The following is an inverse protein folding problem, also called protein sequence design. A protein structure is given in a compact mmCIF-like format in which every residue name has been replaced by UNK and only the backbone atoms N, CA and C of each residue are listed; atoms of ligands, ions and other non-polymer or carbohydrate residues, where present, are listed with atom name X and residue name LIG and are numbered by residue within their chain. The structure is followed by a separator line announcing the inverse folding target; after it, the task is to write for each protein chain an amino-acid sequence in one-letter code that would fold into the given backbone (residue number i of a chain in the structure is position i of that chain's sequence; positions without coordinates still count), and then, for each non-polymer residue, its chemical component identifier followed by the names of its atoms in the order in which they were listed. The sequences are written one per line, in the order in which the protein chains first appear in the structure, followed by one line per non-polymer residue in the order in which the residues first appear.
data_IF_658312922791
#
_entry.id   IF_658312922791
#
_cell.length_a   1.000
_cell.length_b   1.000
_cell.length_c   1.000
_cell.angle_alpha   90.00
_cell.angle_beta   90.00
_cell.angle_gamma   90.00
#
_symmetry.space_group_name_H-M   'P 1'
#
loop_
_entity.id
_entity.type
_entity.pdbx_description
1 polymer ?
#
# COMPACT_ATOMS: atom_id res chain seq x y z
N UNK A 1 -30.42 65.57 38.60
CA UNK A 1 -29.78 64.05 39.18
C UNK A 1 -29.22 63.54 37.97
N UNK A 2 -27.78 62.99 37.90
CA UNK A 2 -27.28 61.61 37.01
C UNK A 2 -27.41 62.08 35.43
N UNK A 3 -26.81 62.22 34.46
CA UNK A 3 -25.46 61.92 34.27
C UNK A 3 -25.41 60.77 33.67
N UNK A 4 -25.13 61.32 32.03
CA UNK A 4 -24.26 60.21 30.52
C UNK A 4 -22.96 59.68 31.15
N UNK A 5 -23.03 58.65 30.98
CA UNK A 5 -21.86 57.83 30.57
C UNK A 5 -22.02 56.97 29.24
N UNK A 6 -21.54 57.74 28.68
CA UNK A 6 -21.06 56.65 26.88
C UNK A 6 -19.64 56.07 27.57
N UNK A 7 -20.18 54.19 27.18
CA UNK A 7 -18.89 53.58 27.47
C UNK A 7 -18.52 52.45 25.79
N UNK A 8 -17.72 53.58 25.42
CA UNK A 8 -17.16 53.08 24.15
C UNK A 8 -16.34 51.99 24.35
N UNK A 9 -17.16 50.81 23.36
CA UNK A 9 -16.46 49.19 23.97
C UNK A 9 -14.92 49.11 22.68
N UNK A 10 -13.89 49.05 24.00
CA UNK A 10 -12.31 48.72 22.69
C UNK A 10 -12.62 47.74 22.00
N UNK A 11 -11.84 47.16 21.31
CA UNK A 11 -11.95 45.75 20.42
C UNK A 11 -11.10 45.06 21.16
N UNK A 12 -11.53 43.45 21.14
CA UNK A 12 -10.67 42.78 21.57
C UNK A 12 -9.10 42.53 20.72
N UNK A 13 -8.14 42.11 21.37
CA UNK A 13 -6.58 41.95 21.51
C UNK A 13 -6.87 41.02 20.16
N UNK A 14 -6.08 40.73 19.12
CA UNK A 14 -5.96 39.77 18.21
C UNK A 14 -5.26 38.52 19.33
N UNK A 15 -6.06 37.17 18.55
CA UNK A 15 -5.37 35.75 19.17
C UNK A 15 -3.36 35.68 19.15
N UNK A 16 -3.06 35.35 20.20
CA UNK A 16 -1.77 35.12 20.52
C UNK A 16 -1.36 33.73 19.63
N UNK A 17 -0.06 33.96 18.66
CA UNK A 17 0.48 33.00 17.31
C UNK A 17 0.79 31.59 18.66
N UNK A 18 0.28 30.20 18.09
CA UNK A 18 0.72 29.46 18.30
C UNK A 18 2.02 28.85 18.83
N UNK A 19 2.22 28.94 19.60
CA UNK A 19 3.98 28.28 20.29
C UNK A 19 4.38 26.86 19.12
N UNK A 20 5.05 26.87 18.17
CA UNK A 20 5.65 25.88 17.99
C UNK A 20 6.22 24.41 18.86
N UNK A 21 5.01 23.20 18.55
CA UNK A 21 5.36 21.60 19.42
C UNK A 21 6.69 21.13 18.92
N UNK A 22 7.61 21.67 19.37
CA UNK A 22 8.66 20.92 19.41
C UNK A 22 8.70 19.78 20.20
N UNK A 23 8.33 18.32 18.57
CA UNK A 23 9.06 17.52 18.73
C UNK A 23 10.28 16.81 19.36
N UNK A 24 9.74 16.51 20.49
CA UNK A 24 11.35 15.90 21.64
C UNK A 24 11.44 14.41 20.63
N UNK A 25 12.43 14.55 20.62
CA UNK A 25 12.92 12.63 20.34
C UNK A 25 13.26 12.44 21.45
N UNK A 26 12.79 11.20 21.64
CA UNK A 26 13.58 10.42 22.93
C UNK A 26 13.91 9.37 22.36
N UNK A 27 15.42 9.27 22.54
CA UNK A 27 16.64 8.01 22.57
C UNK A 27 16.54 7.28 23.60
N UNK A 28 17.15 6.06 23.44
CA UNK A 28 17.04 4.83 24.54
C UNK A 28 17.75 4.82 25.41
N UNK A 29 17.13 4.41 27.30
CA UNK A 29 17.23 4.00 27.87
C UNK A 29 17.19 2.47 28.82
N UNK A 30 18.02 1.72 28.03
CA UNK A 30 17.66 0.43 29.06
C UNK A 30 17.95 0.28 30.42
N UNK A 31 17.15 -0.55 30.98
CA UNK A 31 17.79 -0.96 32.47
C UNK A 31 16.45 -2.19 32.79
N UNK A 32 17.10 -3.32 32.54
CA UNK A 32 16.71 -4.77 32.91
C UNK A 32 16.13 -4.67 34.09
N UNK A 33 14.46 -6.01 33.43
CA UNK A 33 14.19 -6.74 34.84
C UNK A 33 13.13 -7.36 34.12
N UNK A 34 12.64 -8.57 34.05
CA UNK A 34 13.07 -10.14 34.49
C UNK A 34 12.65 -11.11 33.56
N UNK A 35 13.39 -12.05 33.66
CA UNK A 35 13.60 -13.20 32.80
C UNK A 35 12.11 -14.28 33.15
N UNK A 36 11.46 -14.71 32.31
CA UNK A 36 10.39 -15.70 32.35
C UNK A 36 10.49 -16.34 31.21
N UNK A 37 11.49 -17.70 30.75
CA UNK A 37 11.37 -18.45 29.42
C UNK A 37 10.34 -19.02 30.19
N UNK A 38 9.43 -19.20 29.10
CA UNK A 38 8.81 -20.94 29.18
C UNK A 38 8.69 -21.71 27.89
N UNK A 39 9.71 -22.15 27.67
CA UNK A 39 9.86 -23.42 26.66
C UNK A 39 9.13 -24.58 26.86
N UNK A 40 8.14 -24.78 25.76
CA UNK A 40 7.82 -25.62 25.54
C UNK A 40 7.19 -25.78 23.97
N UNK A 41 7.94 -27.39 23.03
CA UNK A 41 7.39 -26.93 21.93
C UNK A 41 8.37 -27.32 20.47
N UNK A 42 9.78 -27.63 20.94
CA UNK A 42 10.71 -27.82 19.91
C UNK A 42 10.52 -29.73 19.09
N UNK A 43 10.02 -30.53 19.62
CA UNK A 43 9.73 -31.58 19.14
C UNK A 43 9.03 -32.35 18.03
N UNK A 44 8.56 -31.30 16.86
CA UNK A 44 7.88 -31.30 15.89
C UNK A 44 8.80 -30.48 14.45
N UNK A 45 9.65 -29.50 15.36
CA UNK A 45 10.13 -28.70 13.69
C UNK A 45 11.05 -29.22 12.84
N UNK A 46 11.79 -30.21 13.84
CA UNK A 46 13.21 -29.73 12.90
C UNK A 46 13.46 -31.02 11.66
N UNK A 47 12.14 -31.55 11.27
CA UNK A 47 12.01 -32.64 9.87
C UNK A 47 11.11 -31.90 8.74
N UNK A 48 10.77 -30.78 8.75
CA UNK A 48 9.74 -30.27 7.32
C UNK A 48 10.85 -29.21 6.83
N UNK A 49 11.52 -28.75 7.33
CA UNK A 49 12.51 -27.56 7.04
C UNK A 49 13.31 -28.02 5.29
N UNK A 50 12.90 -28.63 5.17
CA UNK A 50 13.71 -28.87 3.59
C UNK A 50 12.50 -29.87 2.30
N UNK A 51 11.33 -28.19 2.10
CA UNK A 51 11.31 -28.40 1.49
C UNK A 51 11.87 -26.56 0.17
N UNK A 52 12.16 -26.68 -0.45
CA UNK A 52 12.37 -25.42 -0.75
C UNK A 52 10.86 -25.31 -1.56
N UNK A 53 10.71 -23.97 -1.06
CA UNK A 53 9.42 -23.34 -2.10
C UNK A 53 9.75 -23.79 -3.66
N UNK A 54 8.94 -24.62 -4.14
CA UNK A 54 8.89 -23.97 -5.82
C UNK A 54 9.74 -23.12 -6.43
N UNK A 55 10.61 -22.68 -6.84
CA UNK A 55 10.93 -21.51 -7.58
C UNK A 55 10.38 -22.15 -9.06
N UNK A 56 9.06 -22.22 -8.80
CA UNK A 56 8.46 -22.13 -10.27
C UNK A 56 8.02 -20.88 -10.51
N UNK A 57 8.71 -19.72 -11.25
CA UNK A 57 8.18 -18.83 -12.12
C UNK A 57 6.29 -18.81 -12.24
N UNK A 58 5.29 -18.45 -11.70
CA UNK A 58 4.00 -18.45 -12.09
C UNK A 58 3.58 -17.99 -12.90
N UNK A 59 3.09 -18.89 -13.73
CA UNK A 59 2.70 -18.24 -15.45
C UNK A 59 2.57 -17.15 -15.29
N UNK A 60 2.94 -16.14 -16.37
CA UNK A 60 1.98 -14.81 -16.60
C UNK A 60 1.32 -14.73 -16.89
N UNK A 61 0.33 -14.01 -15.73
CA UNK A 61 -1.05 -14.59 -16.24
C UNK A 61 -1.43 -12.74 -16.96
N UNK A 62 -1.89 -13.11 -18.06
CA UNK A 62 -2.68 -11.76 -18.69
C UNK A 62 -2.93 -10.91 -17.73
N UNK A 63 -3.64 -9.62 -18.17
CA UNK A 63 -4.35 -8.93 -16.84
C UNK A 63 -5.63 -9.20 -17.86
N UNK A 64 -5.75 -9.98 -18.99
CA UNK A 64 -7.27 -10.29 -19.98
C UNK A 64 -7.74 -11.26 -19.64
N UNK A 65 -7.20 -12.51 -18.91
CA UNK A 65 -7.63 -13.59 -19.15
C UNK A 65 -8.65 -13.65 -17.73
N UNK A 66 -9.59 -14.49 -18.05
CA UNK A 66 -10.64 -14.65 -16.17
C UNK A 66 -9.67 -16.07 -15.98
N UNK A 67 -9.60 -16.35 -14.75
CA UNK A 67 -8.58 -17.41 -13.92
C UNK A 67 -9.89 -18.12 -12.77
N UNK A 68 -9.77 -19.22 -12.84
CA UNK A 68 -10.68 -19.92 -11.92
C UNK A 68 -9.96 -19.95 -10.61
N UNK A 69 -10.06 -20.08 -9.34
CA UNK A 69 -9.42 -19.53 -7.85
C UNK A 69 -9.44 -21.46 -8.16
N UNK A 70 -8.45 -21.47 -7.22
CA UNK A 70 -8.40 -23.24 -6.42
C UNK A 70 -9.26 -23.83 -5.88
N UNK A 71 -9.52 -25.14 -5.90
CA UNK A 71 -10.59 -25.99 -5.09
C UNK A 71 -10.93 -25.40 -3.62
N UNK A 72 -12.13 -24.89 -3.34
CA UNK A 72 -12.17 -24.39 -1.57
C UNK A 72 -13.13 -23.99 -1.10
N UNK A 73 -13.16 -23.91 0.24
CA UNK A 73 -14.72 -23.36 0.78
C UNK A 73 -15.49 -22.42 0.19
N UNK A 74 -14.96 -21.73 -0.75
CA UNK A 74 -15.07 -20.37 -0.99
C UNK A 74 -15.98 -20.95 -2.80
N UNK A 75 -16.09 -22.20 -3.16
CA UNK A 75 -16.79 -22.47 -3.93
C UNK A 75 -16.24 -22.11 -5.24
N UNK A 76 -17.05 -22.94 -6.46
CA UNK A 76 -16.45 -22.24 -8.01
C UNK A 76 -16.29 -21.14 -8.18
N UNK A 77 -15.25 -20.51 -7.79
CA UNK A 77 -14.95 -18.65 -8.07
C UNK A 77 -14.07 -18.72 -9.14
N UNK A 78 -14.33 -17.32 -10.06
CA UNK A 78 -13.74 -16.84 -10.97
C UNK A 78 -13.19 -15.62 -10.75
N UNK A 79 -12.21 -14.89 -11.33
CA UNK A 79 -11.86 -13.53 -10.84
C UNK A 79 -11.59 -12.93 -12.59
N UNK A 80 -11.96 -11.71 -12.68
CA UNK A 80 -11.66 -10.89 -13.64
C UNK A 80 -10.84 -9.92 -13.21
N UNK A 81 -9.71 -10.02 -13.79
CA UNK A 81 -8.52 -8.62 -13.53
C UNK A 81 -9.07 -7.68 -14.36
N UNK A 82 -9.03 -6.23 -13.58
CA UNK A 82 -9.14 -5.16 -14.12
C UNK A 82 -8.62 -4.26 -13.96
N UNK A 83 -8.72 -2.51 -14.57
CA UNK A 83 -8.18 -1.94 -13.99
C UNK A 83 -8.72 -0.60 -13.25
N UNK A 84 -8.91 -0.04 -12.45
CA UNK A 84 -9.14 1.24 -11.73
C UNK A 84 -8.15 2.26 -11.88
N UNK A 85 -9.25 3.32 -11.99
CA UNK A 85 -7.85 5.07 -12.36
C UNK A 85 -8.22 5.70 -11.26
N UNK A 86 -7.42 6.33 -10.72
CA UNK A 86 -7.86 7.75 -9.71
C UNK A 86 -8.62 8.76 -10.40
N UNK A 87 -9.94 8.84 -9.66
CA UNK A 87 -10.38 9.99 -10.17
C UNK A 87 -10.09 11.30 -10.64
N UNK A 88 -10.43 12.37 -11.82
CA UNK A 88 -9.75 13.06 -12.27
C UNK A 88 -9.86 14.68 -11.47
N UNK A 89 -10.90 14.27 -10.39
CA UNK A 89 -11.01 15.53 -9.96
C UNK A 89 -9.93 15.25 -8.41
N UNK A 90 -9.50 14.25 -7.95
CA UNK A 90 -8.59 13.83 -7.13
C UNK A 90 -6.78 14.07 -8.07
N UNK A 91 -5.94 14.63 -9.22
CA UNK A 91 -5.72 14.42 -9.94
C UNK A 91 -5.28 16.24 -10.20
N UNK A 92 -3.95 16.60 -9.53
CA UNK A 92 -3.75 18.19 -9.61
C UNK A 92 -2.03 17.74 -10.05
N UNK A 93 -2.10 17.89 -11.84
CA UNK A 93 -0.75 17.75 -12.82
C UNK A 93 -0.12 19.15 -11.75
N UNK A 94 -0.37 20.28 -11.97
CA UNK A 94 0.24 21.58 -11.29
C UNK A 94 0.78 21.19 -10.23
N UNK A 95 0.44 20.68 -9.31
CA UNK A 95 0.53 20.01 -7.87
C UNK A 95 1.92 19.23 -8.04
N UNK A 96 1.82 18.36 -8.78
CA UNK A 96 2.77 16.92 -9.18
C UNK A 96 3.91 17.61 -9.43
N UNK A 97 3.40 18.23 -11.04
CA UNK A 97 5.02 18.79 -11.35
C UNK A 97 5.50 19.48 -10.43
N UNK A 98 5.19 20.38 -9.83
CA UNK A 98 5.77 21.32 -8.57
C UNK A 98 6.36 20.70 -7.88
N UNK A 99 6.43 19.02 -7.56
CA UNK A 99 6.94 18.34 -6.30
C UNK A 99 8.74 18.18 -6.73
N UNK A 100 8.89 19.02 -5.50
CA UNK A 100 10.88 19.05 -5.99
C UNK A 100 11.50 17.94 -5.53
N UNK A 101 12.53 17.18 -6.17
CA UNK A 101 13.35 16.07 -5.69
C UNK A 101 14.18 16.17 -4.84
N UNK A 102 13.80 16.40 -4.12
CA UNK A 102 15.04 16.44 -2.84
C UNK A 102 15.60 14.82 -2.42
N UNK A 103 16.59 14.94 -2.30
CA UNK A 103 17.16 13.50 -2.20
C UNK A 103 18.11 13.95 -0.58
N UNK A 104 17.86 13.24 0.34
CA UNK A 104 17.65 13.41 1.83
C UNK A 104 18.23 12.01 2.64
N UNK A 105 19.23 12.18 2.34
CA UNK A 105 20.36 11.44 3.15
C UNK A 105 20.49 11.51 4.61
N UNK A 106 18.95 11.00 5.11
CA UNK A 106 19.67 11.06 6.65
C UNK A 106 20.76 9.85 7.61
N UNK A 107 21.03 10.07 8.38
CA UNK A 107 22.60 9.01 9.29
C UNK A 107 23.41 9.07 8.56
N UNK A 108 23.78 9.50 6.70
CA UNK A 108 24.53 9.64 6.03
C UNK A 108 25.85 10.24 6.63
N UNK A 109 26.62 10.11 6.79
CA UNK A 109 28.41 10.88 7.04
C UNK A 109 28.13 11.03 5.39
N UNK A 110 29.56 12.21 5.15
CA UNK A 110 30.23 12.46 3.81
C UNK A 110 30.67 11.44 3.31
N UNK A 111 31.29 10.43 4.11
CA UNK A 111 32.96 9.92 3.71
C UNK A 111 31.46 8.64 2.90
N UNK A 112 30.38 7.86 4.00
CA UNK A 112 29.18 7.14 3.19
C UNK A 112 28.98 7.17 2.05
N UNK A 113 28.63 8.63 1.61
CA UNK A 113 27.95 9.45 0.78
C UNK A 113 29.05 9.07 -0.95
N UNK A 114 30.47 9.43 -0.20
CA UNK A 114 31.24 9.70 -1.47
C UNK A 114 31.00 8.12 -1.87
N UNK A 115 31.44 6.73 -0.65
CA UNK A 115 31.14 5.56 -1.11
C UNK A 115 30.03 5.13 -2.07
N UNK A 116 28.91 5.63 -1.82
CA UNK A 116 27.54 5.01 -2.34
C UNK A 116 28.08 5.54 -3.88
N UNK A 117 28.32 6.93 -3.61
CA UNK A 117 28.35 7.26 -5.23
C UNK A 117 29.45 6.41 -5.92
N UNK A 118 30.47 6.38 -5.50
CA UNK A 118 31.49 5.08 -6.41
C UNK A 118 30.89 4.19 -6.59
N UNK A 119 30.32 3.60 -5.66
CA UNK A 119 29.97 2.09 -6.55
C UNK A 119 28.45 2.13 -7.18
N UNK A 120 27.86 3.24 -7.19
CA UNK A 120 26.56 3.33 -7.72
C UNK A 120 26.71 3.07 -9.34
N UNK A 121 27.76 3.40 -10.11
CA UNK A 121 28.13 2.99 -11.82
C UNK A 121 27.74 4.14 -12.41
N UNK A 122 27.99 5.24 -11.76
CA UNK A 122 27.64 6.44 -12.56
C UNK A 122 28.36 6.89 -13.34
N UNK A 123 27.74 7.59 -14.78
CA UNK A 123 28.67 8.16 -15.50
C UNK A 123 29.82 9.28 -15.11
N UNK A 124 31.28 9.31 -15.59
CA UNK A 124 32.19 9.99 -15.09
C UNK A 124 31.31 11.30 -14.23
N UNK A 125 30.59 12.36 -15.85
CA UNK A 125 30.03 13.46 -15.32
C UNK A 125 28.97 13.41 -14.29
N UNK A 126 28.68 12.28 -14.17
CA UNK A 126 27.19 12.03 -12.96
C UNK A 126 27.74 12.33 -11.42
N UNK A 127 29.11 11.46 -11.54
CA UNK A 127 29.61 11.21 -10.27
C UNK A 127 30.42 12.24 -9.65
N UNK A 128 31.61 13.10 -11.20
CA UNK A 128 31.65 14.09 -10.08
C UNK A 128 30.60 15.47 -9.88
N UNK A 129 29.82 15.12 -10.55
CA UNK A 129 28.46 16.25 -10.00
C UNK A 129 28.22 15.92 -8.32
N UNK A 130 27.78 14.25 -8.28
CA UNK A 130 27.70 13.94 -7.01
C UNK A 130 28.28 13.77 -6.19
N UNK A 131 29.54 14.10 -6.60
CA UNK A 131 31.02 13.68 -5.31
C UNK A 131 31.07 14.97 -4.93
N UNK A 132 30.64 16.60 -5.91
CA UNK A 132 30.99 17.60 -5.21
C UNK A 132 30.07 18.19 -4.07
N UNK A 133 30.90 18.24 -2.98
CA UNK A 133 30.04 18.53 -1.68
C UNK A 133 29.83 20.43 -1.49
N UNK A 134 30.09 20.76 -2.99
CA UNK A 134 29.55 22.16 -2.87
C UNK A 134 27.66 22.43 -3.52
N UNK A 135 27.22 21.01 -3.74
CA UNK A 135 25.85 20.76 -4.00
C UNK A 135 25.19 20.22 -2.87
N UNK A 136 25.57 19.80 -1.77
CA UNK A 136 25.31 19.31 -0.66
C UNK A 136 25.33 20.40 0.97
N UNK A 137 23.75 20.10 0.90
CA UNK A 137 23.50 20.64 2.16
C UNK A 137 23.94 19.68 3.30
N UNK A 138 24.43 20.30 4.15
CA UNK A 138 24.65 19.41 5.59
C UNK A 138 23.61 19.92 6.42
N UNK A 139 23.15 19.03 6.95
CA UNK A 139 21.94 19.22 7.48
C UNK A 139 22.28 18.54 9.61
N UNK A 140 21.95 18.66 10.33
CA UNK A 140 22.24 18.23 11.72
C UNK A 140 22.09 16.49 11.50
N UNK A 141 21.24 16.07 10.84
CA UNK A 141 21.63 14.74 10.46
C UNK A 141 21.61 13.70 9.56
N UNK A 142 22.33 14.30 9.06
CA UNK A 142 22.60 14.25 7.25
C UNK A 142 22.56 14.78 6.32
N UNK A 143 22.43 14.42 4.89
CA UNK A 143 23.14 15.32 3.73
C UNK A 143 22.02 15.54 3.07
N UNK A 144 20.97 16.75 2.36
CA UNK A 144 20.26 17.06 1.60
C UNK A 144 21.20 17.22 0.16
N UNK A 145 20.60 16.85 -0.93
CA UNK A 145 21.21 16.89 -2.36
C UNK A 145 19.75 17.40 -3.30
N UNK A 146 19.99 18.22 -4.13
CA UNK A 146 18.70 18.68 -4.95
C UNK A 146 19.42 18.24 -6.57
N UNK A 147 19.33 17.33 -6.69
CA UNK A 147 20.12 17.15 -8.10
C UNK A 147 19.14 17.58 -9.62
N UNK A 148 19.97 18.37 -10.22
CA UNK A 148 19.30 19.34 -11.64
C UNK A 148 18.38 17.65 -11.97
N UNK A 149 17.03 18.58 -12.68
CA UNK A 149 16.44 17.39 -13.95
C UNK A 149 17.33 16.50 -14.44
N UNK A 150 18.17 17.33 -14.93
CA UNK A 150 19.00 16.78 -16.29
C UNK A 150 19.64 15.22 -15.68
N UNK A 151 20.74 15.82 -14.55
CA UNK A 151 21.11 14.81 -13.87
C UNK A 151 20.50 13.48 -13.36
N UNK A 152 19.03 14.09 -12.96
CA UNK A 152 18.36 12.74 -12.95
C UNK A 152 17.48 11.89 -13.87
N UNK A 153 17.73 12.87 -15.00
CA UNK A 153 17.40 12.18 -16.28
C UNK A 153 18.22 11.44 -16.88
N UNK A 154 19.57 11.42 -16.37
CA UNK A 154 20.83 10.83 -17.22
C UNK A 154 21.10 9.80 -16.66
N UNK A 155 20.75 9.17 -15.79
CA UNK A 155 20.96 8.59 -14.45
C UNK A 155 20.93 7.10 -15.51
N UNK A 156 22.01 6.48 -15.21
CA UNK A 156 21.29 4.75 -16.02
C UNK A 156 21.05 4.11 -14.80
N UNK A 157 20.01 2.99 -15.12
CA UNK A 157 19.26 2.30 -14.11
C UNK A 157 19.78 1.24 -13.03
N UNK A 158 21.20 0.87 -13.40
CA UNK A 158 22.31 0.73 -12.14
C UNK A 158 22.09 1.69 -11.04
N UNK A 159 22.43 2.92 -11.26
CA UNK A 159 22.99 3.54 -10.47
C UNK A 159 21.67 4.32 -10.08
N UNK A 160 20.29 4.44 -10.37
CA UNK A 160 19.06 4.97 -9.99
C UNK A 160 18.85 3.73 -9.10
N UNK A 161 18.36 2.51 -9.76
CA UNK A 161 18.25 1.54 -8.27
C UNK A 161 19.04 1.45 -7.01
N UNK A 162 20.06 1.79 -7.44
CA UNK A 162 21.47 1.84 -6.00
C UNK A 162 21.09 2.72 -5.20
N UNK A 163 20.72 4.28 -5.96
CA UNK A 163 20.65 5.40 -5.31
C UNK A 163 19.11 5.27 -4.49
N UNK A 164 18.54 4.90 -5.39
CA UNK A 164 16.73 5.48 -4.76
C UNK A 164 16.68 4.09 -3.85
N UNK A 165 17.03 3.08 -3.63
CA UNK A 165 17.00 2.21 -3.16
C UNK A 165 17.32 2.34 -1.15
N UNK A 166 18.64 3.26 -1.36
CA UNK A 166 19.01 3.62 -0.30
C UNK A 166 18.41 5.23 0.01
N UNK A 167 18.04 5.83 -0.98
CA UNK A 167 16.91 7.08 -0.27
C UNK A 167 15.67 6.60 0.37
N UNK A 168 14.84 5.31 0.25
CA UNK A 168 14.03 4.74 0.81
C UNK A 168 14.13 4.25 2.15
N UNK A 169 15.84 4.29 2.58
CA UNK A 169 15.22 3.62 3.77
C UNK A 169 16.36 4.91 4.42
N UNK A 170 16.26 6.06 3.90
CA UNK A 170 16.83 7.46 5.13
C UNK A 170 15.67 8.19 5.56
N UNK A 171 14.83 7.69 5.42
CA UNK A 171 13.25 8.65 5.69
C UNK A 171 13.48 10.34 5.27
N UNK A 172 12.30 10.98 5.11
CA UNK A 172 12.19 12.08 4.25
C UNK A 172 12.27 12.24 2.77
N UNK A 173 12.05 10.89 1.99
CA UNK A 173 12.06 10.72 0.88
C UNK A 173 10.97 9.96 0.16
N UNK A 174 9.49 11.10 0.62
CA UNK A 174 8.50 10.32 0.24
C UNK A 174 8.33 9.67 -1.24
N UNK A 175 8.75 10.38 -2.65
CA UNK A 175 8.26 9.47 -3.71
C UNK A 175 9.62 8.35 -3.89
N UNK A 176 10.28 8.00 -3.15
CA UNK A 176 11.41 6.86 -3.12
C UNK A 176 10.76 5.90 -1.65
N UNK A 177 10.33 6.39 -1.00
CA UNK A 177 10.09 5.15 0.23
C UNK A 177 8.43 4.82 -0.46
N UNK A 178 7.72 5.65 -1.07
CA UNK A 178 6.37 5.62 -1.78
C UNK A 178 6.28 5.15 -3.23
N UNK A 179 7.10 4.41 -3.61
CA UNK A 179 6.76 5.39 -5.89
C UNK A 179 6.13 4.54 -5.71
N UNK A 180 5.38 5.05 -6.95
CA UNK A 180 4.55 4.31 -8.13
C UNK A 180 5.08 2.86 -8.49
N UNK A 181 4.14 2.21 -8.10
CA UNK A 181 4.77 0.82 -8.65
C UNK A 181 4.18 -0.17 -9.34
N UNK A 182 4.79 -1.22 -10.36
CA UNK A 182 3.77 -2.18 -11.01
C UNK A 182 4.79 -4.01 -10.57
N UNK A 183 4.09 -4.17 -10.89
CA UNK A 183 4.52 -5.84 -10.64
C UNK A 183 5.94 -6.24 -11.91
N UNK A 184 6.67 -6.93 -11.83
CA UNK A 184 7.47 -6.79 -13.08
C UNK A 184 7.29 -7.43 -14.04
N UNK A 185 6.35 -8.43 -13.61
CA UNK A 185 5.26 -9.14 -14.82
C UNK A 185 5.00 -8.44 -15.54
N UNK A 186 4.47 -8.37 -16.88
CA UNK A 186 2.80 -7.54 -17.32
C UNK A 186 3.34 -6.22 -17.43
N UNK A 187 5.00 -5.89 -17.34
CA UNK A 187 5.40 -4.74 -17.25
C UNK A 187 4.76 -3.86 -18.26
N UNK A 188 4.76 -4.33 -19.51
CA UNK A 188 4.23 -3.81 -20.97
C UNK A 188 2.67 -3.47 -21.16
N UNK A 189 1.72 -4.36 -19.59
CA UNK A 189 0.50 -3.44 -19.66
C UNK A 189 0.29 -2.56 -18.69
N UNK A 190 1.46 -2.26 -18.09
CA UNK A 190 0.94 -0.71 -17.38
C UNK A 190 0.28 0.45 -18.24
N UNK A 191 0.95 0.17 -19.70
CA UNK A 191 1.29 1.38 -20.13
C UNK A 191 -0.04 0.91 -21.20
N UNK A 192 -0.47 -0.38 -21.43
CA UNK A 192 -1.83 -0.86 -22.46
C UNK A 192 -2.86 0.83 -22.18
N UNK A 193 -3.82 1.00 -23.72
CA UNK A 193 -4.55 1.48 -23.48
C UNK A 193 -4.70 3.12 -22.74
N UNK A 194 -3.20 3.48 -22.53
CA UNK A 194 -2.66 4.90 -21.98
C UNK A 194 -3.08 5.95 -22.59
N UNK A 195 -3.50 5.68 -24.13
CA UNK A 195 -3.05 6.84 -24.82
C UNK A 195 -1.62 7.85 -24.61
N UNK A 196 -1.10 7.35 -24.47
CA UNK A 196 0.61 8.49 -24.02
C UNK A 196 1.36 8.07 -25.56
N UNK A 197 1.91 9.45 -25.76
CA UNK A 197 2.99 8.61 -27.12
C UNK A 197 4.02 8.34 -26.55
N UNK A 198 4.76 7.70 -27.28
CA UNK A 198 5.53 6.82 -27.82
C UNK A 198 7.09 7.14 -26.81
N UNK A 199 7.32 8.85 -26.69
CA UNK A 199 8.21 9.31 -26.45
C UNK A 199 7.88 9.45 -24.91
N UNK A 200 6.79 9.54 -24.45
CA UNK A 200 6.12 10.00 -22.86
C UNK A 200 6.37 8.46 -22.36
N UNK A 201 6.04 7.34 -22.91
CA UNK A 201 6.37 5.92 -22.74
C UNK A 201 7.36 5.65 -22.32
N UNK A 202 8.57 5.79 -23.43
CA UNK A 202 10.02 5.75 -23.56
C UNK A 202 10.81 6.35 -22.44
N UNK A 203 10.03 7.56 -22.16
CA UNK A 203 10.60 8.59 -21.05
C UNK A 203 10.39 7.91 -19.65
N UNK A 204 9.34 7.19 -19.62
CA UNK A 204 8.83 6.93 -18.22
C UNK A 204 9.61 5.98 -18.27
N UNK A 205 9.65 4.56 -19.18
CA UNK A 205 10.53 3.27 -19.00
C UNK A 205 11.73 3.90 -18.69
N UNK A 206 12.67 5.21 -19.27
CA UNK A 206 14.15 5.43 -19.22
C UNK A 206 14.08 5.78 -17.40
N UNK A 207 13.10 6.29 -16.57
CA UNK A 207 13.29 6.14 -15.50
C UNK A 207 13.32 4.89 -14.16
N UNK A 208 12.65 3.93 -14.65
CA UNK A 208 11.85 2.94 -13.93
C UNK A 208 13.55 2.26 -13.28
N UNK A 209 13.44 1.89 -12.02
CA UNK A 209 14.64 1.30 -11.40
C UNK A 209 13.96 0.07 -10.63
N UNK A 210 14.36 -1.14 -10.23
CA UNK A 210 13.63 -2.32 -9.34
C UNK A 210 14.03 -2.22 -7.92
N UNK A 211 12.81 -2.64 -7.43
CA UNK A 211 12.89 -3.02 -5.71
C UNK A 211 12.00 -4.16 -5.76
N UNK A 212 12.71 -5.38 -4.87
CA UNK A 212 12.52 -6.55 -4.76
C UNK A 212 11.33 -7.34 -6.34
N UNK A 213 10.67 -7.43 -6.43
CA UNK A 213 9.34 -7.65 -7.55
C UNK A 213 8.97 -6.63 -8.04
N UNK A 214 9.38 -5.53 -8.03
CA UNK A 214 8.09 -4.39 -8.60
C UNK A 214 9.14 -3.64 -9.50
N UNK A 215 8.58 -3.08 -10.69
CA UNK A 215 9.14 -1.83 -11.13
C UNK A 215 8.56 -0.80 -10.02
N UNK A 216 9.56 0.48 -9.97
CA UNK A 216 9.15 1.60 -9.15
C UNK A 216 10.00 2.99 -10.25
N UNK A 217 8.09 4.00 -9.89
CA UNK A 217 8.79 5.40 -10.93
C UNK A 217 8.64 6.00 -9.44
N UNK A 218 9.52 7.10 -9.05
CA UNK A 218 9.72 8.20 -8.03
C UNK A 218 9.89 9.49 -9.09
N UNK A 219 10.10 9.33 -10.30
CA UNK A 219 10.96 10.94 -10.87
C UNK A 219 9.68 10.91 -11.75
N UNK A 220 8.50 10.84 -11.49
CA UNK A 220 7.00 11.08 -12.16
C UNK A 220 7.01 12.60 -12.56
N UNK A 221 7.29 13.73 -11.42
CA UNK A 221 7.51 14.99 -11.50
C UNK A 221 8.55 15.35 -12.68
N UNK A 222 9.67 15.27 -12.35
CA UNK A 222 10.14 14.96 -13.76
C UNK A 222 10.05 15.06 -15.24
N UNK A 223 9.29 13.64 -15.22
CA UNK A 223 8.60 13.44 -16.47
C UNK A 223 7.78 14.22 -17.06
N UNK A 224 6.77 14.83 -15.84
CA UNK A 224 5.43 15.61 -16.05
C UNK A 224 6.23 17.34 -16.69
N UNK A 225 7.40 17.89 -16.02
CA UNK A 225 7.85 18.90 -16.63
C UNK A 225 8.25 18.86 -17.96
N UNK A 226 8.82 17.76 -19.01
CA UNK A 226 9.34 17.99 -19.95
C UNK A 226 8.20 17.33 -20.78
N UNK A 227 7.09 17.30 -20.91
CA UNK A 227 5.48 17.10 -21.01
C UNK A 227 5.30 18.02 -21.47
N UNK A 228 4.93 19.09 -23.12
CA UNK A 228 4.39 20.31 -22.96
C UNK A 228 2.85 20.33 -23.07
N UNK A 229 2.28 18.91 -23.42
CA UNK A 229 0.90 19.19 -23.03
C UNK A 229 0.35 18.47 -22.20
N UNK A 230 -1.00 19.75 -21.64
CA UNK A 230 -1.52 19.11 -20.49
C UNK A 230 -2.25 18.31 -20.58
N UNK A 231 -3.13 17.36 -21.59
CA UNK A 231 -3.64 16.21 -21.77
C UNK A 231 -2.65 15.04 -21.79
N UNK A 232 -1.37 15.07 -21.89
CA UNK A 232 -0.37 14.31 -22.23
C UNK A 232 -0.15 14.02 -20.43
N UNK A 233 0.07 15.03 -19.94
CA UNK A 233 0.59 15.26 -18.60
C UNK A 233 -0.76 14.53 -17.50
N UNK A 234 -1.57 14.67 -17.82
CA UNK A 234 -3.08 14.33 -17.55
C UNK A 234 -3.01 13.13 -17.04
N UNK A 235 -2.63 12.26 -18.50
CA UNK A 235 -2.94 11.14 -19.11
C UNK A 235 -1.38 10.17 -18.78
N UNK A 236 -0.06 10.86 -18.13
CA UNK A 236 0.79 10.26 -17.43
C UNK A 236 0.19 10.02 -16.24
N UNK A 237 -0.05 10.44 -15.62
CA UNK A 237 -0.08 10.79 -13.91
C UNK A 237 -1.42 9.66 -13.99
N UNK A 238 -2.48 10.03 -14.83
CA UNK A 238 -3.47 8.66 -14.83
C UNK A 238 -3.00 7.00 -14.92
N UNK A 239 -2.02 7.45 -15.85
CA UNK A 239 -1.36 5.94 -16.13
C UNK A 239 -0.60 5.23 -15.21
N UNK A 240 0.13 5.97 -14.39
CA UNK A 240 1.21 5.88 -13.33
C UNK A 240 0.57 5.69 -12.23
N UNK A 241 -0.90 6.06 -12.11
CA UNK A 241 -1.54 6.28 -10.53
C UNK A 241 -2.71 4.94 -10.75
N UNK A 242 -2.71 4.04 -11.68
CA UNK A 242 -3.78 3.18 -11.95
C UNK A 242 -3.55 2.19 -11.23
N UNK A 243 -4.41 1.42 -10.59
CA UNK A 243 -4.21 -0.12 -9.81
C UNK A 243 -5.34 -1.19 -10.66
N UNK A 244 -4.38 -1.97 -10.40
CA UNK A 244 -4.82 -3.52 -10.69
C UNK A 244 -5.55 -4.43 -10.32
N UNK A 245 -7.00 -4.86 -10.25
CA UNK A 245 -7.64 -4.98 -8.77
C UNK A 245 -8.15 -6.30 -9.92
N UNK A 246 -9.31 -6.99 -9.12
CA UNK A 246 -10.11 -8.37 -9.47
C UNK A 246 -11.62 -7.95 -9.31
N UNK A 247 -12.57 -8.14 -10.15
CA UNK A 247 -13.90 -8.74 -10.01
C UNK A 247 -14.18 -10.33 -9.29
N UNK A 248 -14.46 -10.37 -8.49
CA UNK A 248 -14.91 -11.64 -7.84
C UNK A 248 -16.45 -12.30 -8.21
N UNK A 249 -16.27 -13.74 -9.02
CA UNK A 249 -17.35 -14.49 -8.97
C UNK A 249 -17.76 -15.52 -8.58
N UNK A 250 -18.24 -15.62 -8.51
CA UNK A 250 -18.84 -17.04 -7.91
C UNK A 250 -20.56 -17.77 -8.82
N UNK A 251 -19.87 -19.52 -9.16
CA UNK A 251 -21.01 -19.95 -9.64
C UNK A 251 -21.60 -21.08 -8.35
N UNK A 252 -23.30 -20.66 -9.13
CA UNK A 252 -24.42 -21.68 -8.18
C UNK A 252 -24.84 -21.84 -9.15
N UNK A 253 -25.29 -22.97 -9.17
CA UNK A 253 -26.07 -24.19 -9.67
C UNK A 253 -26.79 -25.48 -8.88
N UNK A 254 -27.42 -26.08 -9.07
CA UNK A 254 -28.31 -27.06 -9.11
C UNK A 254 -27.65 -28.00 -7.94
N UNK A 255 -26.41 -28.31 -8.28
CA UNK A 255 -25.39 -29.11 -7.26
C UNK A 255 -24.39 -28.40 -6.23
N UNK A 256 -24.56 -26.96 -6.20
CA UNK A 256 -23.86 -26.54 -5.08
C UNK A 256 -24.11 -26.65 -3.85
N UNK A 257 -22.96 -27.02 -3.36
CA UNK A 257 -23.43 -27.06 -1.79
C UNK A 257 -23.64 -25.67 -1.00
N UNK A 258 -24.86 -25.37 -0.66
CA UNK A 258 -25.12 -23.81 -0.04
C UNK A 258 -24.62 -23.74 1.09
N UNK A 259 -24.62 -24.90 1.66
CA UNK A 259 -24.32 -25.11 3.47
C UNK A 259 -23.08 -24.51 3.70
N UNK A 260 -21.68 -25.23 2.25
CA UNK A 260 -20.48 -24.78 2.47
C UNK A 260 -19.93 -23.31 1.95
N UNK A 261 -20.96 -22.67 1.29
CA UNK A 261 -20.90 -21.35 1.03
C UNK A 261 -21.38 -20.56 2.40
N UNK A 262 -22.55 -20.92 2.73
CA UNK A 262 -22.97 -20.01 3.75
C UNK A 262 -22.11 -19.91 4.86
N UNK A 263 -21.15 -21.73 5.44
CA UNK A 263 -20.08 -21.37 6.38
C UNK A 263 -18.93 -20.78 5.97
N UNK A 264 -18.71 -20.89 4.86
CA UNK A 264 -17.57 -19.67 4.63
C UNK A 264 -17.73 -18.23 4.54
N UNK A 265 -18.83 -17.81 3.47
CA UNK A 265 -19.36 -16.43 2.85
C UNK A 265 -20.11 -15.66 4.19
N UNK A 266 -20.65 -16.36 5.18
CA UNK A 266 -21.52 -16.17 6.40
C UNK A 266 -20.65 -16.05 7.86
N UNK A 267 -18.91 -15.97 7.88
CA UNK A 267 -18.62 -15.70 8.60
C UNK A 267 -18.73 -14.48 9.71
N UNK A 268 -18.82 -13.95 10.50
CA UNK A 268 -19.24 -12.97 11.23
C UNK A 268 -20.71 -12.71 11.32
N UNK A 269 -21.26 -13.24 11.94
CA UNK A 269 -23.05 -13.77 12.00
C UNK A 269 -24.18 -13.41 10.68
N UNK A 270 -23.18 -13.79 9.49
CA UNK A 270 -24.01 -13.08 8.41
C UNK A 270 -24.67 -14.65 8.01
N UNK A 271 -24.61 -15.80 8.07
CA UNK A 271 -25.05 -16.65 7.68
C UNK A 271 -26.63 -16.30 7.31
N UNK A 272 -27.58 -16.04 8.11
CA UNK A 272 -28.97 -15.65 7.57
C UNK A 272 -29.10 -14.77 6.60
N UNK A 273 -28.11 -13.87 6.49
CA UNK A 273 -28.40 -12.45 4.94
C UNK A 273 -28.06 -13.20 4.04
N UNK A 274 -27.06 -14.07 3.29
CA UNK A 274 -26.85 -14.19 2.69
C UNK A 274 -27.29 -15.76 1.90
N UNK A 275 -27.52 -16.88 3.10
CA UNK A 275 -28.65 -17.98 2.60
C UNK A 275 -29.53 -17.96 1.72
N UNK A 276 -30.35 -17.07 1.97
CA UNK A 276 -31.61 -17.00 1.38
C UNK A 276 -31.71 -16.68 -0.35
N UNK A 277 -30.68 -15.52 -0.66
CA UNK A 277 -29.84 -15.56 -1.88
C UNK A 277 -29.34 -16.63 -2.45
N UNK A 278 -28.59 -17.49 -1.59
CA UNK A 278 -27.72 -18.47 -2.37
C UNK A 278 -28.40 -19.72 -2.62
N UNK A 279 -29.66 -19.87 -2.10
CA UNK A 279 -30.51 -20.99 -1.73
C UNK A 279 -31.48 -20.91 -2.86
N UNK A 280 -32.15 -19.47 -3.43
CA UNK A 280 -32.39 -18.94 -4.33
C UNK A 280 -31.89 -19.08 -5.93
N UNK A 281 -30.37 -19.05 -6.08
CA UNK A 281 -29.71 -19.27 -6.97
C UNK A 281 -28.82 -20.83 -7.64
N UNK A 282 -29.57 -21.57 -6.89
CA UNK A 282 -29.90 -23.43 -7.36
C UNK A 282 -31.12 -23.09 -8.22
N UNK A 283 -32.01 -22.81 -7.88
CA UNK A 283 -32.88 -22.74 -8.69
C UNK A 283 -33.15 -22.10 -10.01
N UNK A 284 -32.24 -21.70 -10.34
CA UNK A 284 -32.13 -20.97 -11.96
C UNK A 284 -31.67 -22.22 -12.92
N UNK A 285 -32.27 -22.16 -13.75
CA UNK A 285 -32.03 -22.94 -14.76
C UNK A 285 -30.89 -22.59 -14.77
N UNK A 286 -29.79 -23.86 -15.75
CA UNK A 286 -28.53 -23.77 -16.13
C UNK A 286 -27.82 -23.12 -14.74
N UNK A 287 -28.32 -22.70 -13.90
CA UNK A 287 -27.15 -22.22 -12.76
C UNK A 287 -26.66 -20.49 -13.16
N UNK A 288 -26.56 -19.91 -11.78
CA UNK A 288 -26.29 -18.21 -11.88
C UNK A 288 -25.22 -18.08 -11.54
N UNK A 289 -24.69 -16.57 -11.85
CA UNK A 289 -23.50 -16.37 -11.60
C UNK A 289 -23.68 -15.01 -10.62
N UNK A 290 -23.17 -14.87 -9.46
CA UNK A 290 -23.18 -13.91 -8.15
C UNK A 290 -21.85 -13.17 -8.12
N UNK A 291 -21.59 -11.77 -8.28
CA UNK A 291 -20.55 -11.14 -7.94
C UNK A 291 -20.56 -11.46 -5.93
N UNK A 292 -19.22 -11.38 -5.95
CA UNK A 292 -18.66 -11.64 -4.10
C UNK A 292 -18.95 -10.52 -3.61
N UNK A 293 -19.09 -9.28 -4.17
CA UNK A 293 -19.30 -8.12 -3.48
C UNK A 293 -20.61 -8.29 -2.38
N UNK A 294 -21.54 -9.33 -2.82
CA UNK A 294 -22.95 -9.42 -2.09
C UNK A 294 -22.79 -10.86 -1.05
N UNK A 295 -21.66 -11.10 -1.33
CA UNK A 295 -21.27 -12.03 -0.22
C UNK A 295 -20.55 -11.40 1.04
N UNK A 296 -19.74 -10.44 0.59
CA UNK A 296 -18.93 -9.39 1.51
C UNK A 296 -19.73 -8.64 2.55
N UNK A 297 -19.16 -8.58 4.24
CA UNK A 297 -19.34 -7.74 4.85
C UNK A 297 -20.05 -6.18 4.67
N UNK A 298 -20.96 -5.49 5.02
CA UNK A 298 -21.64 -4.64 4.71
C UNK A 298 -20.71 -3.39 4.32
N UNK A 299 -19.70 -2.98 5.35
CA UNK A 299 -18.45 -2.06 5.53
C UNK A 299 -17.75 -2.65 4.17
N UNK A 300 -17.60 -3.64 4.12
CA UNK A 300 -16.38 -3.59 2.35
C UNK A 300 -17.23 -3.22 1.62
N UNK A 301 -18.67 -4.08 1.26
CA UNK A 301 -19.29 -3.54 -0.20
C UNK A 301 -19.68 -2.21 -0.30
N UNK A 302 -19.77 -1.12 0.73
CA UNK A 302 -19.77 -0.05 0.79
C UNK A 302 -18.59 0.74 -0.08
N UNK A 303 -17.24 -0.23 0.42
CA UNK A 303 -16.00 0.55 -0.27
C UNK A 303 -15.22 -0.18 -1.16
N UNK A 304 -16.02 -1.37 -1.17
CA UNK A 304 -14.88 -2.13 -2.65
C UNK A 304 -14.93 -1.08 -3.80
N UNK A 305 -13.93 -0.98 -4.56
CA UNK A 305 -13.44 -0.13 -5.65
C UNK A 305 -13.68 1.22 -5.70
N UNK A 306 -13.94 2.10 -4.97
CA UNK A 306 -14.02 3.34 -4.33
C UNK A 306 -12.35 3.82 -4.31
N UNK A 307 -12.64 5.27 -3.82
CA UNK A 307 -11.23 6.12 -3.44
C UNK A 307 -11.77 6.97 -2.29
N UNK A 308 -10.94 6.55 -1.33
CA UNK A 308 -11.59 7.93 -0.06
C UNK A 308 -11.41 9.56 -0.29
N UNK A 309 -12.61 10.52 0.38
CA UNK A 309 -12.10 11.45 -0.08
C UNK A 309 -10.81 12.57 0.40
N UNK A 310 -10.49 13.04 0.11
CA UNK A 310 -9.25 14.56 0.31
C UNK A 310 -9.64 14.44 1.89
N UNK A 311 -8.70 14.77 2.60
CA UNK A 311 -8.79 15.14 4.39
C UNK A 311 -9.11 16.58 4.00
N UNK A 312 -9.94 16.78 4.97
CA UNK A 312 -10.19 18.48 4.47
C UNK A 312 -9.16 19.07 5.79
N UNK A 313 -8.87 18.48 6.39
CA UNK A 313 -7.65 18.90 7.71
C UNK A 313 -6.07 17.53 7.66
N UNK A 314 -4.92 18.40 7.69
CA UNK A 314 -4.18 17.37 7.94
C UNK A 314 -4.16 16.91 9.28
N UNK A 315 -4.43 17.12 10.04
CA UNK A 315 -5.06 16.11 11.17
C UNK A 315 -6.19 15.44 11.22
N UNK A 316 -7.19 15.50 10.41
CA UNK A 316 -7.95 14.10 10.25
C UNK A 316 -7.34 13.00 9.71
N UNK A 317 -7.97 11.82 10.74
CA UNK A 317 -6.98 10.54 10.68
C UNK A 317 -8.09 9.73 9.51
N UNK A 318 -7.64 9.33 7.88
CA UNK A 318 -8.25 8.81 6.43
C UNK A 318 -7.97 7.54 7.18
N UNK A 319 -9.08 6.20 6.57
CA UNK A 319 -9.10 5.46 6.65
C UNK A 319 -7.87 4.95 6.01
N UNK A 320 -6.97 3.75 6.69
CA UNK A 320 -5.67 3.13 6.31
C UNK A 320 -6.24 1.44 6.05
N UNK A 321 -5.16 0.86 5.56
CA UNK A 321 -5.08 -0.25 5.40
C UNK A 321 -5.19 -1.15 6.70
N UNK A 322 -4.57 -1.05 8.12
CA UNK A 322 -5.02 -1.46 9.29
C UNK A 322 -6.63 -0.63 10.09
N UNK A 323 -7.09 0.26 9.45
CA UNK A 323 -8.33 1.01 10.00
C UNK A 323 -8.89 0.25 9.36
N UNK A 324 -8.53 -0.69 8.40
CA UNK A 324 -9.50 -1.27 7.38
C UNK A 324 -9.66 -2.86 7.57
N UNK A 325 -8.42 -3.53 8.12
CA UNK A 325 -8.49 -4.75 8.26
C UNK A 325 -8.88 -5.21 9.36
N UNK A 326 -9.09 -4.47 10.38
CA UNK A 326 -9.45 -4.63 11.68
C UNK A 326 -11.17 -4.45 12.04
N UNK A 327 -11.77 -3.00 10.77
CA UNK A 327 -12.72 -3.12 10.88
C UNK A 327 -14.01 -3.76 10.10
N UNK A 328 -13.08 -5.21 9.37
CA UNK A 328 -13.83 -5.95 7.58
C UNK A 328 -14.99 -6.59 8.46
N UNK A 329 -15.10 -7.16 9.45
CA UNK A 329 -16.70 -7.61 10.25
C UNK A 329 -17.91 -6.51 10.86
N UNK A 330 -17.16 -4.86 11.01
CA UNK A 330 -17.57 -4.24 11.74
C UNK A 330 -19.08 -3.59 10.98
N UNK A 331 -20.04 -4.25 10.45
CA UNK A 331 -21.39 -3.95 9.90
C UNK A 331 -22.23 -2.81 9.83
N UNK A 332 -22.25 -2.06 10.86
CA UNK A 332 -22.46 -0.73 11.57
C UNK A 332 -22.27 0.43 11.77
N UNK A 333 -21.03 -0.14 12.81
CA UNK A 333 -20.31 1.24 13.72
C UNK A 333 -18.32 0.46 13.69
N UNK A 334 -18.02 0.93 12.40
CA UNK A 334 -16.63 0.99 12.35
C UNK A 334 -15.88 1.41 13.60
N UNK A 335 -14.98 1.32 13.94
CA UNK A 335 -14.20 1.86 15.40
C UNK A 335 -12.86 2.42 14.84
N UNK A 336 -12.70 3.51 15.21
CA UNK A 336 -11.68 4.56 15.02
C UNK A 336 -10.69 4.88 15.80
N UNK A 337 -10.88 3.88 16.69
CA UNK A 337 -9.38 3.56 18.02
C UNK A 337 -8.65 2.40 17.09
N UNK A 338 -8.46 2.32 16.03
CA UNK A 338 -7.73 1.47 15.09
C UNK A 338 -7.18 2.36 14.38
N UNK A 339 -6.83 3.68 14.26
CA UNK A 339 -6.32 4.64 13.94
C UNK A 339 -4.83 4.90 14.49
N UNK A 340 -5.15 4.45 16.09
CA UNK A 340 -4.16 4.06 16.92
C UNK A 340 -3.49 2.61 16.85
N UNK A 341 -1.77 2.69 16.20
CA UNK A 341 -1.19 1.70 16.42
C UNK A 341 -0.84 0.90 17.69
N UNK A 342 -0.87 1.33 18.30
CA UNK A 342 -0.54 0.95 19.97
C UNK A 342 -2.06 0.00 20.08
N UNK A 343 -3.12 0.85 20.24
CA UNK A 343 -4.63 -0.03 20.31
C UNK A 343 -4.42 -1.17 18.94
N UNK A 344 -4.55 -0.91 17.94
CA UNK A 344 -4.26 -1.91 17.03
C UNK A 344 -3.90 -3.28 17.86
N UNK A 345 -2.58 -3.07 18.00
CA UNK A 345 -1.37 -4.09 18.64
C UNK A 345 -2.17 -4.80 19.80
N UNK A 346 -2.40 -4.16 20.39
CA UNK A 346 -3.33 -4.59 22.17
C UNK A 346 -4.26 -5.58 21.45
N UNK A 347 -5.19 -4.84 20.94
CA UNK A 347 -6.74 -5.69 20.24
C UNK A 347 -6.12 -7.01 19.34
N UNK A 348 -4.69 -7.14 18.39
CA UNK A 348 -4.06 -8.38 18.13
C UNK A 348 -4.11 -9.30 18.33
N UNK A 349 -3.08 -8.75 19.74
CA UNK A 349 -2.92 -9.53 20.91
C UNK A 349 -3.46 -10.22 21.91
N UNK A 350 -4.82 -9.65 22.11
CA UNK A 350 -5.60 -9.94 23.13
C UNK A 350 -6.77 -10.85 22.02
N UNK A 351 -7.31 -10.30 21.12
CA UNK A 351 -8.35 -10.93 20.07
C UNK A 351 -7.94 -11.47 19.11
N UNK A 352 -6.76 -11.99 19.02
CA UNK A 352 -6.48 -12.71 17.55
C UNK A 352 -5.33 -13.99 17.92
N UNK A 353 -4.98 -15.22 17.31
CA UNK A 353 -4.04 -15.71 17.20
C UNK A 353 -3.61 -15.95 15.65
N UNK A 354 -2.47 -16.40 16.22
CA UNK A 354 -1.62 -16.67 14.97
C UNK A 354 -2.13 -18.01 13.64
N UNK A 355 -2.26 -17.66 12.47
CA UNK A 355 -2.59 -19.02 11.94
C UNK A 355 -1.63 -18.61 10.52
N UNK A 356 -0.55 -19.93 10.52
CA UNK A 356 0.22 -20.05 9.67
C UNK A 356 -0.44 -20.88 7.69
N UNK A 357 -1.71 -21.48 7.69
CA UNK A 357 -1.98 -21.97 6.89
C UNK A 357 -3.86 -21.97 6.45
N UNK A 358 -4.27 -22.47 5.42
CA UNK A 358 -5.68 -22.74 5.57
C UNK A 358 -6.66 -21.75 5.84
N UNK A 359 -6.01 -20.46 5.50
CA UNK A 359 -6.87 -19.03 6.09
C UNK A 359 -7.93 -19.13 5.77
N UNK A 360 -9.06 -18.35 6.37
CA UNK A 360 -10.63 -18.29 5.85
C UNK A 360 -10.82 -17.15 6.39
N UNK A 361 -12.42 -16.84 5.65
CA UNK A 361 -12.80 -15.06 5.50
C UNK A 361 -12.26 -14.16 6.22
N UNK A 362 -11.80 -13.34 6.28
CA UNK A 362 -11.75 -11.96 7.50
C UNK A 362 -9.76 -12.58 8.32
N UNK A 363 -9.61 -13.43 8.47
CA UNK A 363 -7.88 -13.21 8.99
C UNK A 363 -7.08 -12.39 8.00
N UNK A 364 -6.65 -11.35 9.32
CA UNK A 364 -5.86 -10.35 8.70
C UNK A 364 -4.54 -10.60 8.70
N UNK A 365 -4.18 -10.19 7.43
CA UNK A 365 -2.37 -10.43 7.16
C UNK A 365 -1.94 -9.10 6.93
N UNK A 366 -0.68 -9.35 7.71
CA UNK A 366 0.58 -8.15 8.19
C UNK A 366 1.26 -8.72 7.50
N UNK A 367 1.96 -7.46 6.41
CA UNK A 367 3.22 -7.44 6.42
C UNK A 367 4.17 -6.79 6.81
N UNK A 368 5.18 -6.99 7.56
CA UNK A 368 6.19 -6.51 8.10
C UNK A 368 7.75 -6.59 7.62
N UNK A 369 8.65 -5.94 7.97
CA UNK A 369 9.87 -6.29 7.91
C UNK A 369 10.58 -7.03 8.96
N UNK A 370 11.89 -7.81 8.53
CA UNK A 370 12.47 -8.29 9.64
C UNK A 370 12.45 -7.95 10.97
N UNK A 371 12.47 -6.54 11.30
CA UNK A 371 12.83 -6.17 12.33
C UNK A 371 11.37 -5.86 13.50
N UNK A 372 10.60 -6.78 12.46
CA UNK A 372 9.19 -6.33 13.20
C UNK A 372 8.24 -5.03 12.96
N UNK A 373 8.53 -4.37 12.05
CA UNK A 373 8.02 -2.84 11.92
C UNK A 373 6.85 -3.42 10.85
N UNK A 374 5.46 -3.13 11.06
CA UNK A 374 4.77 -3.37 10.45
C UNK A 374 4.60 -2.58 9.17
N UNK A 375 4.19 -2.31 7.79
CA UNK A 375 4.38 -2.01 6.65
C UNK A 375 2.99 -2.11 6.06
N UNK A 376 2.14 -3.04 6.20
CA UNK A 376 0.88 -3.20 5.64
C UNK A 376 -0.28 -4.09 5.93
N UNK A 377 -1.42 -4.21 5.87
CA UNK A 377 -2.53 -4.74 6.60
C UNK A 377 -3.32 -5.60 5.15
N UNK A 378 -3.87 -6.70 5.33
CA UNK A 378 -5.19 -6.76 4.26
C UNK A 378 -5.86 -7.88 4.60
N UNK A 379 -7.00 -8.16 4.31
CA UNK A 379 -8.03 -9.25 4.92
C UNK A 379 -7.86 -10.54 3.65
N UNK A 380 -7.78 -11.39 4.34
CA UNK A 380 -8.21 -12.92 3.34
C UNK A 380 -9.06 -13.12 3.09
N UNK A 381 -9.92 -13.02 1.58
CA UNK A 381 -11.07 -13.16 1.14
C UNK A 381 -10.98 -14.80 0.76
N UNK A 382 -10.45 -15.16 -0.02
CA UNK A 382 -10.21 -16.45 -0.96
C UNK A 382 -9.38 -16.53 -1.61
N UNK A 383 -8.81 -17.99 -1.41
CA UNK A 383 -7.85 -18.74 -2.42
C UNK A 383 -6.34 -17.61 -2.08
N UNK A 384 -5.95 -17.07 -3.28
CA UNK A 384 -4.76 -15.94 -3.32
C UNK A 384 -5.64 -14.59 -3.11
N UNK A 385 -6.38 -14.12 -3.15
CA UNK A 385 -7.17 -13.15 -3.09
C UNK A 385 -7.40 -12.21 -1.93
N UNK A 386 -6.65 -11.29 -1.61
CA UNK A 386 -7.09 -10.45 -0.13
C UNK A 386 -7.86 -9.17 -0.89
N UNK A 387 -8.39 -8.87 0.12
CA UNK A 387 -9.14 -7.22 0.10
C UNK A 387 -7.96 -6.60 0.62
N UNK A 388 -7.27 -5.13 0.55
CA UNK A 388 -6.96 -3.86 1.13
C UNK A 388 -7.36 -2.54 0.74
N UNK A 389 -6.77 -1.78 1.58
CA UNK A 389 -6.65 -0.45 0.93
C UNK A 389 -5.33 -0.01 0.98
N UNK A 390 -4.74 0.49 0.08
CA UNK A 390 -2.99 0.28 -0.48
C UNK A 390 -1.97 1.49 0.30
N UNK A 391 -2.93 1.42 1.89
CA UNK A 391 -1.83 3.28 2.19
C UNK A 391 -3.30 3.97 2.17
N UNK A 392 -2.99 5.29 3.34
CA UNK A 392 -3.48 6.30 3.68
C UNK A 392 -3.94 6.74 2.66
N UNK A 393 -3.32 7.20 1.47
CA UNK A 393 -3.83 8.13 0.44
C UNK A 393 -5.02 7.84 0.07
N UNK A 394 -5.68 9.03 -0.51
CA UNK A 394 -6.61 9.53 -1.24
C UNK A 394 -7.13 8.89 -2.47
N UNK A 395 -5.63 8.99 -3.35
CA UNK A 395 -5.72 7.88 -4.61
C UNK A 395 -5.01 6.49 -4.42
N UNK A 396 -5.54 6.09 -3.09
CA UNK A 396 -5.40 4.75 -2.86
C UNK A 396 -6.46 4.07 -2.57
N UNK A 397 -6.97 3.38 -3.54
CA UNK A 397 -8.79 2.47 -2.88
C UNK A 397 -8.75 1.57 -2.42
N UNK A 398 -9.45 1.32 -2.10
CA UNK A 398 -10.08 0.14 -1.57
C UNK A 398 -10.74 -1.37 -2.59
N UNK A 399 -9.88 -2.04 -2.79
CA UNK A 399 -9.91 -3.28 -3.97
C UNK A 399 -9.49 -4.73 -3.25
N UNK A 400 -9.80 -5.37 -4.18
CA UNK A 400 -9.33 -7.08 -4.13
C UNK A 400 -7.82 -6.84 -4.94
N UNK A 401 -6.77 -7.81 -4.29
CA UNK A 401 -5.36 -7.98 -5.20
C UNK A 401 -4.99 -9.14 -5.24
N UNK A 402 -4.10 -9.84 -5.86
CA UNK A 402 -3.55 -11.07 -5.40
C UNK A 402 -2.44 -10.86 -4.35
N UNK A 403 -2.25 -11.66 -3.56
CA UNK A 403 -1.45 -11.58 -2.27
C UNK A 403 0.16 -11.50 -3.32
N UNK A 404 0.29 -11.49 -4.58
CA UNK A 404 1.69 -11.62 -4.77
C UNK A 404 1.39 -9.96 -5.69
N UNK A 405 0.52 -9.25 -5.80
CA UNK A 405 0.31 -7.97 -6.74
C UNK A 405 0.30 -6.97 -5.27
N UNK A 406 -0.21 -7.60 -4.23
CA UNK A 406 -0.03 -6.88 -2.93
C UNK A 406 1.62 -6.68 -2.61
N UNK A 407 1.95 -7.40 -2.35
CA UNK A 407 3.50 -7.72 -2.05
C UNK A 407 4.16 -6.46 -2.95
N UNK A 408 4.08 -6.98 -4.25
CA UNK A 408 4.52 -5.97 -5.42
C UNK A 408 4.42 -4.63 -5.06
N UNK A 409 3.06 -4.30 -4.45
CA UNK A 409 2.95 -2.88 -3.69
C UNK A 409 3.79 -2.01 -2.62
N UNK A 410 4.44 -2.72 -2.26
CA UNK A 410 4.95 -2.66 -1.02
C UNK A 410 6.17 -3.00 -0.98
N UNK A 411 7.71 -2.68 -2.40
CA UNK A 411 8.71 -3.29 -2.53
C UNK A 411 9.35 -2.75 -2.32
N UNK A 412 10.28 -3.66 -1.29
CA UNK A 412 11.66 -3.73 -0.01
C UNK A 412 12.78 -4.55 -0.85
N UNK A 413 13.94 -3.72 -0.20
CA UNK A 413 15.13 -4.47 -0.48
C UNK A 413 14.87 -5.69 -0.24
N UNK A 414 14.69 -5.73 0.79
CA UNK A 414 14.58 -6.79 2.29
C UNK A 414 13.24 -7.70 1.70
N UNK A 415 12.89 -8.79 1.85
CA UNK A 415 12.06 -9.11 1.63
C UNK A 415 10.62 -9.08 2.65
N UNK A 416 9.81 -8.59 2.73
CA UNK A 416 8.79 -8.82 3.76
C UNK A 416 7.67 -10.14 4.13
N UNK A 417 8.18 -10.02 5.38
CA UNK A 417 6.90 -11.01 6.30
C UNK A 417 5.45 -10.83 6.07
N UNK A 418 4.28 -11.88 5.33
CA UNK A 418 3.58 -12.29 5.83
C UNK A 418 3.20 -12.88 7.23
N UNK A 419 2.32 -12.33 7.75
CA UNK A 419 1.62 -13.21 9.15
C UNK A 419 0.48 -12.87 8.85
N UNK A 420 -0.86 -14.19 8.95
CA UNK A 420 -2.10 -14.01 9.34
C UNK A 420 -2.78 -14.37 10.49
N UNK A 421 -3.26 -13.43 10.89
CA UNK A 421 -4.34 -13.38 12.05
C UNK A 421 -6.08 -13.97 12.53
N UNK A 422 -6.36 -14.81 13.00
CA UNK A 422 -7.82 -15.40 13.16
C UNK A 422 -8.11 -14.64 14.31
N UNK A 423 -9.67 -13.64 14.56
CA UNK A 423 -9.95 -13.41 14.96
C UNK A 423 -10.72 -14.74 15.99
N UNK A 424 -10.51 -14.62 17.26
CA UNK A 424 -11.01 -15.21 18.50
C UNK A 424 -12.37 -15.91 18.09
N UNK A 425 -13.36 -14.95 18.15
CA UNK A 425 -14.77 -15.24 18.31
C UNK A 425 -15.40 -15.60 17.22
N UNK A 426 -14.91 -15.87 16.17
CA UNK A 426 -15.15 -16.16 14.58
C UNK A 426 -15.40 -17.36 14.15
#
# INVERSE_FOLDING_TARGET
MKGREDKTIAPPAPPAAPAAASARMLAPALRNTGILIVALGVVGGAWYWRQPAKEGRPPEREMTRRFKSDPGPWGDLEYVPIVIETPDEFLSVTRQANYESLWTFQQFSPAQLHSLFKGAGLAPVEEAWLQDEHHWQASTNGVVISPPPELVLSLNRVAREKIYNTLAQCGGNALHEMPMTHRLAGFDDWFKHSGLSSNTIAMTKSLLYQRGNAWCLSDWPVILRQIESPAEQHRLLKTVSRQSTLLGRIRVNRDTDVEKLVSYWGRGGRSKDIRALLESLTRVENGATLDIVHLLPRFVRARLYTYPFPANSPSTRTPNCFWTSMNFFSNQNPTDRFHDPETMLKVLEKDYFPVEESYLLGDVLLLSKPDGSLVHAAVFIADDVVLTKNGAHHTQPWMLAQMDDLAASYPSVTPLKMRAFRRKDL
#
